data_IF_177079103077
#
_entry.id   IF_177079103077
#
_cell.length_a   1.000
_cell.length_b   1.000
_cell.length_c   1.000
_cell.angle_alpha   90.00
_cell.angle_beta   90.00
_cell.angle_gamma   90.00
#
_symmetry.space_group_name_H-M   'P 1'
#
loop_
_entity.id
_entity.type
_entity.pdbx_description
1 polymer ?
#
# COMPACT_ATOMS: atom_id res chain seq x y z
N UNK A 1 1.57 41.10 -40.65
CA UNK A 1 0.68 40.69 -40.76
C UNK A 1 0.31 38.88 -40.76
N UNK A 2 -0.03 38.63 -39.58
CA UNK A 2 -0.33 37.08 -39.21
C UNK A 2 -0.84 37.07 -38.12
N UNK A 3 -2.70 36.32 -38.57
CA UNK A 3 -3.27 36.54 -37.51
C UNK A 3 -3.81 35.59 -36.19
N UNK A 4 -4.14 36.07 -35.00
CA UNK A 4 -4.58 35.53 -34.29
C UNK A 4 -5.93 34.10 -34.92
N UNK A 5 -5.74 33.20 -34.57
CA UNK A 5 -7.05 32.76 -34.43
C UNK A 5 -6.66 31.26 -34.29
N UNK A 6 -6.89 30.58 -33.12
CA UNK A 6 -7.53 29.34 -32.65
C UNK A 6 -6.63 28.76 -31.09
N UNK A 7 -6.91 29.65 -29.89
CA UNK A 7 -7.11 29.05 -28.60
C UNK A 7 -8.78 29.25 -28.13
N UNK A 8 -9.57 28.33 -28.35
CA UNK A 8 -11.05 28.93 -28.00
C UNK A 8 -11.82 27.69 -28.09
N UNK A 9 -11.66 26.28 -28.76
CA UNK A 9 -12.38 25.67 -28.40
C UNK A 9 -12.33 24.08 -27.17
N UNK A 10 -11.18 24.30 -26.63
CA UNK A 10 -11.05 22.99 -25.75
C UNK A 10 -11.76 23.62 -24.56
N UNK A 11 -11.89 24.55 -23.90
CA UNK A 11 -12.52 24.83 -22.71
C UNK A 11 -13.46 24.96 -22.57
N UNK A 12 -14.41 24.61 -23.86
CA UNK A 12 -16.00 24.71 -23.49
C UNK A 12 -16.41 23.19 -23.73
N UNK A 13 -15.51 22.20 -23.74
CA UNK A 13 -16.18 21.09 -23.68
C UNK A 13 -16.39 20.28 -22.13
N UNK A 14 -14.87 20.96 -21.40
CA UNK A 14 -15.16 20.97 -20.15
C UNK A 14 -15.99 21.29 -19.31
N UNK A 15 -16.87 22.52 -19.76
CA UNK A 15 -17.70 22.98 -19.03
C UNK A 15 -19.66 22.51 -19.19
N UNK A 16 -19.55 21.56 -20.79
CA UNK A 16 -20.53 21.01 -20.60
C UNK A 16 -20.57 19.63 -20.11
N UNK A 17 -19.58 19.39 -19.73
CA UNK A 17 -19.55 17.94 -19.02
C UNK A 17 -20.05 18.00 -17.12
N UNK A 18 -20.25 19.35 -16.66
CA UNK A 18 -20.25 19.49 -14.98
C UNK A 18 -21.91 20.38 -15.39
N UNK A 19 -22.77 20.71 -16.12
CA UNK A 19 -23.95 21.24 -16.05
C UNK A 19 -25.06 20.15 -17.03
N UNK A 20 -24.72 18.95 -17.10
CA UNK A 20 -25.42 17.92 -17.87
C UNK A 20 -25.81 16.87 -17.00
N UNK A 21 -26.91 17.20 -15.57
CA UNK A 21 -27.56 15.86 -15.03
C UNK A 21 -27.56 14.71 -15.64
N UNK A 22 -26.90 13.92 -15.74
CA UNK A 22 -27.44 12.34 -16.30
C UNK A 22 -27.63 11.60 -15.40
N UNK A 23 -28.63 11.27 -15.05
CA UNK A 23 -29.24 10.14 -14.41
C UNK A 23 -28.76 9.08 -15.32
N UNK A 24 -27.84 8.37 -15.29
CA UNK A 24 -26.77 7.07 -15.49
C UNK A 24 -25.76 7.16 -14.91
N UNK A 25 -25.33 5.88 -14.37
CA UNK A 25 -23.82 5.89 -13.77
C UNK A 25 -22.66 6.50 -14.69
N UNK A 26 -21.80 7.18 -14.11
CA UNK A 26 -21.20 7.81 -14.97
C UNK A 26 -20.23 6.76 -15.24
N UNK A 27 -19.92 6.61 -16.99
CA UNK A 27 -19.08 6.17 -17.58
C UNK A 27 -18.22 5.99 -16.77
N UNK A 28 -17.71 4.68 -16.45
CA UNK A 28 -16.57 4.51 -15.59
C UNK A 28 -15.22 4.80 -16.94
N UNK A 29 -13.81 5.24 -15.79
CA UNK A 29 -12.75 5.55 -16.72
C UNK A 29 -12.34 4.38 -17.46
N UNK A 30 -12.33 4.75 -18.75
CA UNK A 30 -11.46 3.37 -19.45
C UNK A 30 -9.79 4.19 -19.11
N UNK A 31 -9.20 2.73 -19.81
CA UNK A 31 -7.44 2.78 -19.96
C UNK A 31 -7.13 3.98 -20.51
N UNK A 32 -7.45 4.50 -21.64
CA UNK A 32 -6.87 5.49 -22.29
C UNK A 32 -7.23 6.60 -21.72
N UNK A 33 -8.68 6.66 -21.15
CA UNK A 33 -8.30 8.10 -20.73
C UNK A 33 -7.78 8.26 -18.87
N UNK A 34 -7.44 6.69 -18.74
CA UNK A 34 -6.97 7.10 -17.21
C UNK A 34 -5.37 7.43 -17.49
N UNK A 35 -4.92 6.86 -18.72
CA UNK A 35 -3.58 7.29 -19.48
C UNK A 35 -3.26 8.68 -19.80
N UNK A 36 -4.69 9.28 -20.56
CA UNK A 36 -4.95 10.41 -20.64
C UNK A 36 -4.55 11.24 -19.62
N UNK A 37 -5.40 11.32 -18.55
CA UNK A 37 -5.92 11.84 -17.18
C UNK A 37 -4.32 11.90 -16.50
N UNK A 38 -3.37 11.18 -16.45
CA UNK A 38 -1.98 11.02 -15.85
C UNK A 38 -1.15 11.67 -16.64
N UNK A 39 -1.00 11.53 -17.77
CA UNK A 39 0.01 12.45 -19.15
C UNK A 39 -0.20 13.82 -18.93
N UNK A 40 -1.41 14.43 -19.57
CA UNK A 40 -1.72 15.71 -19.88
C UNK A 40 -2.74 16.42 -18.79
N UNK A 41 -3.31 16.43 -17.97
CA UNK A 41 -4.31 16.89 -17.02
C UNK A 41 -3.60 17.79 -16.47
N UNK A 42 -3.18 18.80 -16.14
CA UNK A 42 -3.27 19.99 -14.85
C UNK A 42 -3.10 19.12 -13.66
N UNK A 43 -2.30 19.18 -12.66
CA UNK A 43 -2.49 18.70 -11.61
C UNK A 43 -3.54 19.08 -10.75
N UNK A 44 -3.58 20.64 -10.57
CA UNK A 44 -4.73 20.65 -10.04
C UNK A 44 -6.31 20.78 -10.23
N UNK A 45 -6.20 20.48 -11.58
CA UNK A 45 -7.72 19.92 -12.26
C UNK A 45 -7.94 18.40 -11.85
N UNK A 46 -6.89 17.44 -11.72
CA UNK A 46 -6.90 16.12 -11.09
C UNK A 46 -7.25 16.72 -9.56
N UNK A 47 -6.50 17.06 -9.03
CA UNK A 47 -6.69 17.28 -7.22
C UNK A 47 -8.11 17.94 -7.09
N UNK A 48 -8.74 18.65 -7.88
CA UNK A 48 -10.62 19.57 -7.68
C UNK A 48 -11.22 18.05 -8.24
N UNK A 49 -10.51 17.03 -8.97
CA UNK A 49 -11.57 15.91 -9.51
C UNK A 49 -11.38 15.07 -8.10
N UNK A 50 -9.77 14.46 -7.93
CA UNK A 50 -10.34 13.26 -6.92
C UNK A 50 -10.86 13.40 -5.52
N UNK A 51 -10.60 14.94 -5.28
CA UNK A 51 -11.18 15.72 -3.97
C UNK A 51 -12.72 15.44 -3.81
N UNK A 52 -13.09 15.86 -5.03
CA UNK A 52 -14.93 15.73 -5.26
C UNK A 52 -15.33 14.53 -4.90
N UNK A 53 -14.53 13.81 -5.39
CA UNK A 53 -15.13 12.46 -5.63
C UNK A 53 -14.42 11.74 -4.14
N UNK A 54 -13.50 11.73 -3.34
CA UNK A 54 -13.58 11.34 -1.86
C UNK A 54 -14.36 12.38 -0.82
N UNK A 55 -14.89 13.63 -1.03
CA UNK A 55 -15.68 13.86 -0.53
C UNK A 55 -17.43 13.54 -0.76
N UNK A 56 -17.59 13.09 -2.02
CA UNK A 56 -18.77 12.06 -2.39
C UNK A 56 -18.84 10.80 -1.13
N UNK A 57 -17.67 10.17 -1.12
CA UNK A 57 -17.76 9.17 -0.09
C UNK A 57 -17.85 9.46 1.25
N UNK A 58 -16.97 10.33 1.58
CA UNK A 58 -16.51 10.80 3.33
C UNK A 58 -16.99 12.48 3.19
N UNK A 59 -18.21 12.59 3.06
CA UNK A 59 -18.68 14.24 2.98
C UNK A 59 -18.70 14.84 4.51
N UNK A 60 -18.18 14.02 5.40
CA UNK A 60 -18.10 14.92 7.29
C UNK A 60 -16.05 15.24 7.15
N UNK A 61 -15.90 14.96 5.93
CA UNK A 61 -14.16 15.66 5.83
C UNK A 61 -13.67 14.46 6.95
N UNK A 62 -13.45 13.25 6.90
CA UNK A 62 -13.19 13.18 8.32
C UNK A 62 -12.04 12.28 7.35
N UNK A 63 -10.48 12.31 8.15
CA UNK A 63 -9.35 11.39 7.60
C UNK A 63 -8.98 10.09 8.48
N UNK A 64 -9.37 9.15 8.19
CA UNK A 64 -8.84 7.78 9.54
C UNK A 64 -7.34 7.77 9.19
N UNK A 65 -6.61 6.96 10.63
CA UNK A 65 -5.88 6.61 10.67
C UNK A 65 -5.71 5.27 11.62
N UNK A 66 -4.60 4.81 11.93
CA UNK A 66 -4.21 3.72 13.06
C UNK A 66 -2.98 3.65 13.60
N UNK A 67 -3.60 3.21 14.88
CA UNK A 67 -2.29 2.92 15.31
C UNK A 67 -1.53 1.49 15.48
N UNK A 68 -0.67 1.50 14.28
CA UNK A 68 0.45 0.33 13.44
C UNK A 68 1.91 0.25 13.92
N UNK A 69 2.38 -0.51 13.89
CA UNK A 69 3.83 -0.79 14.27
C UNK A 69 3.81 -1.90 12.98
N UNK A 70 5.32 -1.76 12.23
CA UNK A 70 5.73 -2.29 11.14
C UNK A 70 7.29 -2.71 11.32
N UNK A 71 7.40 -4.15 12.34
CA UNK A 71 8.31 -4.75 12.35
C UNK A 71 8.35 -5.85 11.37
N UNK A 72 10.33 -6.29 11.53
CA UNK A 72 10.55 -7.56 10.30
C UNK A 72 10.95 -8.48 11.63
N UNK A 73 10.15 -10.00 10.89
CA UNK A 73 10.74 -11.08 11.63
C UNK A 73 11.49 -11.75 11.16
N UNK A 74 12.17 -11.30 10.28
CA UNK A 74 13.83 -11.45 9.56
C UNK A 74 14.08 -10.43 8.72
N UNK A 75 15.55 -10.72 8.09
CA UNK A 75 16.28 -9.82 6.63
C UNK A 75 16.53 -10.70 5.98
N UNK A 76 16.78 -12.10 6.03
CA UNK A 76 17.08 -13.23 5.64
C UNK A 76 16.00 -13.15 4.39
N UNK A 77 17.08 -13.19 3.24
CA UNK A 77 16.19 -13.11 2.03
C UNK A 77 16.67 -13.92 0.93
N UNK A 78 15.89 -14.74 0.26
CA UNK A 78 16.77 -15.69 -1.43
C UNK A 78 16.13 -14.59 -2.40
N UNK A 79 15.62 -13.74 -2.45
CA UNK A 79 15.30 -13.10 -3.53
C UNK A 79 16.01 -11.73 -4.11
N UNK A 80 16.85 -11.03 -3.40
CA UNK A 80 17.62 -10.25 -3.63
C UNK A 80 17.24 -8.94 -4.32
N UNK A 81 15.85 -8.22 -3.98
CA UNK A 81 14.74 -7.18 -4.89
C UNK A 81 16.40 -6.15 -5.21
N UNK A 82 16.42 -5.29 -6.45
CA UNK A 82 17.50 -4.71 -6.71
C UNK A 82 17.51 -3.22 -5.68
N UNK A 83 15.53 -2.85 -5.29
CA UNK A 83 15.93 -1.72 -4.64
C UNK A 83 15.69 -1.81 -3.14
N UNK A 84 16.06 -3.26 -2.34
CA UNK A 84 16.15 -3.25 -1.54
C UNK A 84 17.07 -3.31 -0.60
N UNK A 85 16.99 -2.28 0.10
CA UNK A 85 18.76 -2.26 1.07
C UNK A 85 18.72 -2.97 2.69
N UNK A 86 17.75 -3.51 2.88
CA UNK A 86 16.88 -4.22 3.95
C UNK A 86 17.34 -5.95 3.65
N UNK A 87 17.20 -6.54 3.16
CA UNK A 87 17.51 -8.13 2.85
C UNK A 87 19.15 -8.45 2.93
N UNK A 88 19.39 -9.31 3.90
CA UNK A 88 20.74 -10.15 4.09
C UNK A 88 20.85 -11.82 3.75
N UNK A 89 22.03 -11.61 3.52
CA UNK A 89 22.45 -13.64 2.77
C UNK A 89 22.08 -13.97 4.23
N UNK A 90 22.25 -15.50 4.46
CA UNK A 90 22.01 -16.41 5.71
C UNK A 90 23.70 -16.44 6.69
N UNK A 91 24.68 -15.87 5.98
CA UNK A 91 25.83 -15.86 6.98
C UNK A 91 26.14 -14.59 6.98
N UNK A 92 25.32 -13.23 6.32
CA UNK A 92 25.92 -11.56 6.93
C UNK A 92 25.71 -11.51 8.17
N UNK A 93 26.70 -10.87 8.79
CA UNK A 93 27.15 -10.98 10.23
C UNK A 93 25.98 -10.03 10.83
N UNK A 94 24.55 -9.47 10.54
CA UNK A 94 23.19 -8.63 11.01
C UNK A 94 22.23 -9.33 9.98
N UNK A 95 22.77 -10.56 9.90
CA UNK A 95 21.79 -11.20 9.72
C UNK A 95 20.64 -12.12 11.26
N UNK A 96 19.20 -11.95 11.07
CA UNK A 96 18.83 -12.28 12.09
C UNK A 96 16.82 -12.74 11.77
N UNK A 97 16.62 -13.65 12.80
CA UNK A 97 15.40 -14.47 12.59
C UNK A 97 15.38 -14.94 14.13
N UNK A 98 13.78 -13.97 14.15
CA UNK A 98 13.46 -13.76 15.51
C UNK A 98 13.04 -15.49 16.19
N UNK A 99 13.61 -15.05 17.28
CA UNK A 99 13.02 -16.24 18.28
C UNK A 99 11.30 -16.14 18.65
N UNK A 100 10.37 -16.91 19.15
CA UNK A 100 9.32 -17.14 19.82
C UNK A 100 9.07 -16.52 20.74
N UNK A 101 10.17 -16.30 21.77
CA UNK A 101 10.54 -15.50 22.92
C UNK A 101 10.80 -14.07 22.51
N UNK A 102 11.80 -13.94 21.50
CA UNK A 102 11.58 -12.35 20.94
C UNK A 102 10.83 -11.58 20.76
N UNK A 103 9.48 -12.85 19.63
CA UNK A 103 8.65 -12.20 18.95
C UNK A 103 7.64 -11.78 20.23
N UNK A 104 7.50 -12.85 21.37
CA UNK A 104 6.73 -12.36 22.63
C UNK A 104 6.75 -11.21 23.46
N UNK A 105 8.45 -11.13 23.48
CA UNK A 105 8.50 -9.47 24.30
C UNK A 105 8.18 -8.08 23.09
N UNK A 106 8.28 -8.50 21.96
CA UNK A 106 7.70 -7.67 21.09
C UNK A 106 6.53 -6.95 20.58
N UNK A 107 5.61 -8.30 21.10
CA UNK A 107 4.20 -8.08 20.75
C UNK A 107 3.95 -7.24 22.14
N UNK A 108 4.37 -7.96 23.60
CA UNK A 108 3.85 -7.10 24.63
C UNK A 108 4.18 -5.79 25.13
N UNK A 109 5.51 -5.28 23.66
CA UNK A 109 5.87 -3.97 23.69
C UNK A 109 5.09 -3.14 22.99
N UNK A 110 4.53 -3.72 22.06
CA UNK A 110 3.27 -3.09 20.91
C UNK A 110 2.03 -2.57 21.89
N UNK A 111 1.52 -3.78 22.71
CA UNK A 111 0.10 -3.63 23.94
C UNK A 111 0.61 -2.20 24.62
N UNK A 112 1.83 -2.29 25.40
CA UNK A 112 2.08 -1.37 26.09
C UNK A 112 2.33 -0.22 25.51
N UNK A 113 3.05 0.37 23.84
CA UNK A 113 2.54 1.52 23.64
C UNK A 113 0.75 1.26 22.82
N UNK A 114 -0.16 1.06 23.27
CA UNK A 114 -1.63 1.39 22.77
C UNK A 114 -1.61 0.83 21.25
N UNK A 115 -0.51 0.03 20.29
CA UNK A 115 -0.63 -0.62 18.87
C UNK A 115 -1.88 -0.92 18.87
N UNK A 116 -2.74 -1.55 17.91
CA UNK A 116 -3.78 -1.88 17.68
C UNK A 116 -3.64 -3.32 16.66
N UNK A 117 -2.58 -2.50 15.11
CA UNK A 117 -2.57 -3.00 14.30
C UNK A 117 -0.85 -3.39 13.85
N UNK A 118 -0.51 -4.64 13.78
CA UNK A 118 0.85 -4.94 13.33
C UNK A 118 1.04 -5.52 12.05
N UNK A 119 2.01 -4.59 11.35
CA UNK A 119 2.24 -5.10 9.74
C UNK A 119 3.70 -6.16 9.91
N UNK A 120 3.59 -7.40 9.82
CA UNK A 120 4.71 -8.11 10.23
C UNK A 120 5.12 -8.70 8.61
N UNK A 121 6.33 -8.42 8.25
CA UNK A 121 7.39 -9.08 7.19
C UNK A 121 8.07 -8.84 7.37
N UNK A 122 8.93 -9.95 6.62
CA UNK A 122 10.17 -9.83 6.79
C UNK A 122 10.47 -10.35 4.92
N UNK A 123 12.00 -10.90 5.27
CA UNK A 123 12.65 -11.70 4.03
C UNK A 123 12.21 -13.06 3.60
N UNK A 124 12.19 -13.16 2.63
CA UNK A 124 11.99 -14.62 2.01
C UNK A 124 12.68 -15.57 2.38
N UNK A 125 13.26 -16.23 3.58
CA UNK A 125 13.96 -16.68 4.32
C UNK A 125 13.91 -18.36 4.11
N UNK A 126 14.87 -18.61 3.05
CA UNK A 126 15.32 -20.15 2.22
C UNK A 126 14.29 -21.33 3.38
N UNK A 127 14.14 -21.03 4.46
CA UNK A 127 14.22 -22.32 5.45
C UNK A 127 13.23 -22.67 6.38
N UNK A 128 12.40 -21.67 5.96
CA UNK A 128 11.19 -20.99 7.00
C UNK A 128 9.98 -21.78 6.25
N UNK A 129 9.20 -22.68 6.98
CA UNK A 129 7.90 -22.96 6.22
C UNK A 129 6.46 -22.57 7.37
N UNK A 130 5.39 -22.78 6.85
CA UNK A 130 4.39 -22.64 7.45
C UNK A 130 4.28 -22.84 9.06
N UNK A 131 4.20 -23.85 9.96
CA UNK A 131 4.96 -23.97 10.72
C UNK A 131 5.07 -22.54 11.95
N UNK A 132 6.21 -21.67 11.31
CA UNK A 132 6.85 -20.56 11.87
C UNK A 132 5.91 -19.58 11.84
N UNK A 133 5.28 -20.00 10.60
CA UNK A 133 4.33 -18.28 9.88
C UNK A 133 2.86 -18.34 11.21
N UNK A 134 2.92 -19.83 10.91
CA UNK A 134 1.36 -20.39 12.17
C UNK A 134 1.39 -19.78 13.50
N UNK A 135 2.64 -20.22 13.84
CA UNK A 135 2.92 -19.97 15.42
C UNK A 135 2.97 -18.38 16.19
N UNK A 136 3.83 -17.53 14.67
CA UNK A 136 3.17 -16.24 15.18
C UNK A 136 2.16 -15.58 15.29
N UNK A 137 1.38 -16.09 14.35
CA UNK A 137 -0.32 -15.76 13.93
C UNK A 137 -0.60 -16.31 15.16
N UNK A 138 -0.61 -17.53 16.05
CA UNK A 138 -1.47 -18.58 17.15
C UNK A 138 -1.17 -17.59 18.26
N UNK A 139 0.49 -17.04 18.57
CA UNK A 139 1.15 -16.22 19.59
C UNK A 139 0.37 -15.40 19.77
N UNK A 140 0.01 -14.31 18.90
CA UNK A 140 -0.46 -13.00 18.76
C UNK A 140 -2.11 -13.45 18.98
N UNK A 141 -2.85 -13.92 18.22
CA UNK A 141 -4.14 -14.33 18.64
C UNK A 141 -4.44 -14.92 20.26
N UNK A 142 -3.45 -16.01 20.30
CA UNK A 142 -3.56 -16.44 21.72
C UNK A 142 -2.94 -15.25 23.01
N UNK A 143 -2.21 -15.01 22.70
CA UNK A 143 -1.58 -14.84 23.93
C UNK A 143 -1.58 -12.50 24.32
N UNK A 144 -1.80 -11.97 22.99
CA UNK A 144 -1.74 -10.54 22.43
C UNK A 144 -3.50 -10.19 21.92
N UNK A 145 -4.48 -10.63 22.50
CA UNK A 145 -5.92 -10.61 21.84
C UNK A 145 -6.09 -8.94 21.00
N UNK A 146 -5.63 -8.24 21.62
CA UNK A 146 -6.11 -6.60 21.73
C UNK A 146 -5.18 -6.59 20.10
N UNK A 147 -4.25 -7.33 19.51
CA UNK A 147 -3.04 -7.15 18.63
C UNK A 147 -4.24 -7.61 17.37
N UNK A 148 -3.90 -7.38 15.64
CA UNK A 148 -4.59 -7.29 15.06
C UNK A 148 -3.23 -7.98 14.02
N UNK A 149 -3.10 -9.28 13.48
CA UNK A 149 -2.15 -9.76 13.11
C UNK A 149 -2.43 -9.24 11.24
N UNK A 150 -1.88 -8.48 10.80
CA UNK A 150 -1.91 -8.16 9.42
C UNK A 150 -0.64 -8.70 8.79
N UNK A 151 -0.59 -9.71 8.89
CA UNK A 151 1.29 -10.58 8.84
C UNK A 151 1.79 -11.43 7.37
N UNK A 152 2.80 -11.12 6.84
CA UNK A 152 3.57 -11.78 5.79
C UNK A 152 2.86 -11.05 4.33
N UNK A 153 3.72 -11.38 3.37
CA UNK A 153 3.38 -10.78 1.75
C UNK A 153 2.85 -12.49 1.32
N UNK A 154 2.47 -11.74 0.10
CA UNK A 154 2.08 -13.17 -0.85
C UNK A 154 3.28 -14.02 -0.89
N UNK A 155 4.42 -13.47 -1.22
CA UNK A 155 5.17 -13.90 -1.11
C UNK A 155 6.01 -14.57 -0.43
N UNK A 156 5.93 -14.02 0.80
CA UNK A 156 6.33 -15.04 1.89
C UNK A 156 5.68 -16.52 2.54
N UNK A 157 4.27 -16.26 1.95
CA UNK A 157 3.11 -17.29 2.36
C UNK A 157 3.17 -18.23 1.44
N UNK A 158 3.49 -17.94 0.13
CA UNK A 158 3.80 -18.72 -0.82
C UNK A 158 5.08 -19.80 -1.10
N UNK A 159 6.19 -18.78 -0.24
CA UNK A 159 7.28 -19.88 -0.38
C UNK A 159 7.25 -20.27 0.95
N UNK A 160 6.42 -20.09 1.82
CA UNK A 160 6.95 -20.97 3.03
C UNK A 160 5.59 -22.31 2.78
N UNK A 161 4.72 -21.78 2.14
CA UNK A 161 3.85 -23.36 1.70
C UNK A 161 4.81 -24.19 0.67
N UNK A 162 5.40 -23.70 0.47
CA UNK A 162 6.20 -24.44 -0.81
C UNK A 162 7.53 -25.02 -0.03
N UNK A 163 8.00 -24.99 1.12
CA UNK A 163 9.02 -25.03 1.78
C UNK A 163 8.42 -26.56 2.76
N UNK A 164 7.13 -26.27 2.75
CA UNK A 164 6.52 -26.82 3.97
C UNK A 164 5.34 -28.04 2.79
N UNK A 165 5.84 -28.11 1.62
CA UNK A 165 5.28 -29.13 0.94
C UNK A 165 3.95 -29.11 0.61
N UNK A 166 3.29 -28.38 0.85
CA UNK A 166 1.63 -27.87 1.20
C UNK A 166 1.53 -27.15 -0.17
N UNK A 167 0.07 -26.50 -0.44
CA UNK A 167 -0.43 -25.67 -1.51
C UNK A 167 -0.47 -24.69 -0.98
N UNK A 168 -0.52 -23.42 -1.65
CA UNK A 168 -0.65 -22.07 -1.25
C UNK A 168 -2.28 -22.11 -0.62
N UNK A 169 -3.47 -22.61 -0.77
CA UNK A 169 -4.22 -22.90 -0.27
C UNK A 169 -4.69 -23.70 1.01
N UNK A 170 -3.65 -24.29 1.40
CA UNK A 170 -4.06 -25.36 2.32
C UNK A 170 -2.71 -24.26 3.20
N UNK A 171 -1.75 -23.38 2.89
CA UNK A 171 -1.42 -22.51 4.07
C UNK A 171 -1.94 -21.25 4.39
N UNK A 172 -2.94 -20.62 3.45
CA UNK A 172 -3.85 -19.87 3.62
C UNK A 172 -4.76 -20.08 4.91
N UNK A 173 -5.78 -21.40 4.52
CA UNK A 173 -6.20 -22.13 5.60
C UNK A 173 -5.94 -22.32 7.16
N UNK A 174 -4.76 -22.99 7.00
CA UNK A 174 -3.63 -23.19 8.41
C UNK A 174 -3.75 -21.42 9.11
N UNK A 175 -3.29 -20.60 8.19
CA UNK A 175 -2.83 -19.08 8.97
C UNK A 175 -4.64 -19.04 9.15
N UNK A 176 -5.61 -18.49 8.81
CA UNK A 176 -6.90 -18.18 8.74
C UNK A 176 -7.18 -19.10 10.36
N UNK A 177 -7.02 -20.90 10.34
CA UNK A 177 -7.16 -21.20 11.14
C UNK A 177 -7.08 -20.80 12.77
N UNK A 178 -5.43 -20.10 12.67
CA UNK A 178 -4.35 -19.79 13.46
C UNK A 178 -4.81 -18.30 14.13
N UNK A 179 -6.06 -17.49 12.51
CA UNK A 179 -7.10 -16.36 13.26
C UNK A 179 -6.40 -15.10 12.24
N UNK A 180 -5.40 -15.52 12.00
CA UNK A 180 -5.17 -14.39 10.94
C UNK A 180 -6.11 -14.14 9.37
N UNK A 181 -6.77 -12.62 9.57
CA UNK A 181 -7.83 -12.31 8.93
C UNK A 181 -7.74 -11.41 7.69
N UNK A 182 -6.04 -11.00 7.25
CA UNK A 182 -6.00 -9.74 6.77
C UNK A 182 -4.55 -10.50 6.03
N UNK A 183 -3.97 -9.58 4.78
CA UNK A 183 -2.87 -9.69 4.79
C UNK A 183 -2.27 -8.59 4.02
N UNK A 184 -0.95 -7.97 3.79
CA UNK A 184 -0.76 -6.93 3.38
C UNK A 184 -0.16 -7.28 2.07
N UNK A 185 -0.89 -5.94 1.09
CA UNK A 185 -0.05 -5.87 -0.34
C UNK A 185 1.49 -5.91 -0.52
N UNK A 186 2.26 -6.06 0.28
CA UNK A 186 3.52 -5.98 0.21
C UNK A 186 4.15 -7.26 -1.44
N UNK A 187 4.66 -6.85 -1.79
CA UNK A 187 4.99 -8.06 -2.72
C UNK A 187 4.63 -7.45 -4.43
N UNK A 188 3.36 -6.56 -4.36
CA UNK A 188 3.11 -5.94 -5.55
C UNK A 188 4.20 -5.48 -6.38
N UNK A 189 5.06 -4.51 -5.98
CA UNK A 189 6.08 -3.75 -6.52
C UNK A 189 4.95 -2.59 -7.43
N UNK A 190 5.17 -3.50 -8.30
CA UNK A 190 4.41 -2.77 -10.00
C UNK A 190 4.24 -4.07 -10.72
N UNK A 191 2.90 -4.22 -11.16
CA UNK A 191 2.25 -5.40 -11.32
C UNK A 191 2.32 -4.70 -13.43
N UNK A 192 3.79 -5.31 -13.42
CA UNK A 192 4.34 -5.07 -14.65
C UNK A 192 5.28 -5.99 -15.35
N UNK A 193 5.13 -7.36 -15.84
CA UNK A 193 6.10 -8.25 -16.22
C UNK A 193 7.52 -7.55 -16.50
N UNK A 194 7.43 -6.54 -17.73
CA UNK A 194 8.51 -5.98 -17.93
C UNK A 194 9.36 -5.54 -16.49
N UNK A 195 8.74 -4.52 -15.89
CA UNK A 195 9.55 -3.65 -14.89
C UNK A 195 10.46 -5.04 -13.69
N UNK A 196 8.75 -5.99 -13.48
CA UNK A 196 9.36 -7.08 -12.72
C UNK A 196 10.62 -7.84 -12.99
N UNK A 197 11.03 -8.07 -13.74
CA UNK A 197 12.31 -8.75 -14.41
C UNK A 197 13.23 -7.85 -14.03
N UNK A 198 13.17 -6.63 -14.48
CA UNK A 198 14.36 -5.21 -13.87
C UNK A 198 14.78 -5.63 -12.51
N UNK A 199 13.90 -5.38 -11.85
CA UNK A 199 13.74 -5.04 -10.17
C UNK A 199 13.47 -5.82 -9.23
N UNK A 200 12.92 -7.19 -9.84
CA UNK A 200 12.67 -8.22 -8.87
C UNK A 200 12.61 -9.58 -9.60
N UNK A 201 13.73 -9.85 -10.48
CA UNK A 201 13.27 -11.29 -11.62
C UNK A 201 13.03 -12.77 -10.36
N UNK A 202 13.66 -12.66 -9.38
CA UNK A 202 13.32 -14.25 -8.32
C UNK A 202 12.14 -14.13 -7.67
N UNK A 203 11.26 -12.50 -7.58
CA UNK A 203 10.30 -12.21 -7.21
C UNK A 203 8.85 -13.39 -7.68
N UNK A 204 7.58 -13.53 -7.30
CA UNK A 204 6.30 -13.88 -7.68
C UNK A 204 6.51 -12.72 -9.10
N UNK A 205 5.78 -13.11 -9.88
CA UNK A 205 5.13 -12.27 -11.01
C UNK A 205 3.88 -11.85 -10.53
N UNK A 206 3.25 -11.32 -11.63
CA UNK A 206 1.97 -9.79 -11.50
C UNK A 206 1.27 -11.25 -11.58
N UNK A 207 0.58 -11.73 -12.46
CA UNK A 207 -0.08 -13.02 -12.62
C UNK A 207 -0.63 -13.93 -10.84
N UNK A 208 0.81 -14.44 -10.52
CA UNK A 208 1.06 -15.08 -9.02
C UNK A 208 0.96 -14.54 -8.03
N UNK A 209 0.87 -12.79 -8.13
CA UNK A 209 0.39 -11.91 -7.17
C UNK A 209 -1.07 -11.85 -7.11
N UNK A 210 -1.28 -11.61 -8.13
CA UNK A 210 -3.14 -11.35 -8.37
C UNK A 210 -3.98 -12.91 -7.83
N UNK A 211 -3.59 -14.04 -8.60
CA UNK A 211 -3.70 -15.44 -8.47
C UNK A 211 -3.93 -15.90 -6.80
N UNK A 212 -2.95 -15.10 -5.98
CA UNK A 212 -2.97 -15.54 -4.73
C UNK A 212 -3.20 -14.40 -4.01
N UNK A 213 -3.91 -13.69 -4.20
CA UNK A 213 -4.72 -12.36 -3.40
C UNK A 213 -6.02 -13.23 -3.55
N UNK A 214 -6.86 -13.26 -5.07
CA UNK A 214 -8.38 -13.86 -5.52
C UNK A 214 -8.36 -14.85 -4.76
N UNK A 215 -7.10 -15.93 -4.66
CA UNK A 215 -7.34 -17.40 -3.92
C UNK A 215 -7.93 -17.02 -2.02
N UNK A 216 -6.79 -16.07 -1.50
CA UNK A 216 -6.58 -15.43 -0.60
C UNK A 216 -8.24 -14.89 -0.46
N UNK A 217 -8.76 -14.02 -0.90
CA UNK A 217 -10.26 -13.38 -1.03
C UNK A 217 -11.41 -14.26 -0.88
N UNK A 218 -11.40 -15.02 -1.82
CA UNK A 218 -12.52 -16.79 -1.69
C UNK A 218 -11.88 -17.15 -0.42
N UNK A 219 -11.23 -17.51 0.58
CA UNK A 219 -10.97 -18.15 1.30
C UNK A 219 -11.72 -16.88 2.95
N UNK A 220 -11.85 -15.75 2.62
CA UNK A 220 -12.67 -15.11 3.62
C UNK A 220 -11.27 -13.77 3.78
N UNK A 221 -9.85 -14.12 3.47
CA UNK A 221 -9.27 -13.04 4.05
C UNK A 221 -9.33 -11.62 2.88
N UNK A 222 -9.11 -10.82 3.68
CA UNK A 222 -8.96 -8.95 3.24
C UNK A 222 -7.81 -8.69 3.50
N UNK A 223 -7.66 -8.00 1.98
CA UNK A 223 -5.99 -7.18 1.68
C UNK A 223 -5.89 -5.86 1.17
N UNK A 224 -4.63 -5.16 1.80
CA UNK A 224 -4.57 -4.26 0.99
C UNK A 224 -3.85 -4.33 -0.54
N UNK A 225 -3.64 -3.65 -1.18
CA UNK A 225 -2.84 -3.60 -2.30
C UNK A 225 -1.77 -2.58 -2.46
N UNK A 226 -0.66 -2.42 -3.12
CA UNK A 226 0.48 -1.83 -2.86
C UNK A 226 1.43 -1.20 -4.30
N UNK A 227 1.55 -0.40 -4.58
CA UNK A 227 2.53 0.33 -5.52
C UNK A 227 3.89 0.70 -5.57
N UNK A 228 4.93 0.64 -5.82
CA UNK A 228 5.97 1.24 -5.71
C UNK A 228 6.10 2.01 -6.88
N UNK A 229 6.64 2.80 -6.63
CA UNK A 229 6.81 4.12 -7.74
C UNK A 229 7.92 4.79 -7.92
N UNK A 230 8.38 5.81 -9.12
CA UNK A 230 9.35 6.91 -9.06
C UNK A 230 11.13 5.69 -9.66
N UNK A 231 10.75 4.73 -9.87
CA UNK A 231 12.04 3.81 -9.95
C UNK A 231 12.35 3.87 -11.93
N UNK A 232 11.76 2.78 -12.57
CA UNK A 232 12.26 2.50 -14.25
C UNK A 232 10.88 2.35 -15.00
N UNK A 233 9.51 2.53 -13.96
CA UNK A 233 8.31 2.41 -14.77
C UNK A 233 7.88 3.54 -15.54
N UNK A 234 7.06 3.22 -16.77
CA UNK A 234 6.75 4.09 -17.51
C UNK A 234 4.76 4.66 -16.76
N UNK A 235 3.95 5.30 -17.48
CA UNK A 235 3.21 5.92 -16.87
C UNK A 235 2.30 4.48 -16.94
N UNK A 236 2.30 4.53 -18.62
CA UNK A 236 1.62 3.02 -19.19
C UNK A 236 1.56 1.99 -17.98
N UNK A 237 3.20 1.50 -17.48
CA UNK A 237 3.00 0.80 -16.19
C UNK A 237 2.23 0.89 -14.85
N UNK A 238 1.91 2.23 -14.85
CA UNK A 238 1.00 3.09 -13.46
C UNK A 238 -0.22 2.77 -13.48
N UNK A 239 -0.52 2.54 -14.77
CA UNK A 239 -2.05 2.42 -15.64
C UNK A 239 -2.23 0.74 -15.35
N UNK A 240 -1.47 0.20 -16.19
CA UNK A 240 -1.55 -1.16 -16.13
C UNK A 240 -1.28 -1.98 -14.34
N UNK A 241 -0.97 -1.48 -13.50
CA UNK A 241 -0.83 -1.61 -12.50
C UNK A 241 -2.57 -1.40 -11.68
N UNK A 242 -2.59 -0.13 -11.78
CA UNK A 242 -4.16 0.36 -11.65
C UNK A 242 -5.23 -0.64 -12.31
N UNK A 243 -5.10 -0.82 -13.55
CA UNK A 243 -6.19 -1.82 -14.23
C UNK A 243 -6.34 -3.01 -13.80
N UNK A 244 -4.77 -3.72 -13.77
CA UNK A 244 -4.65 -4.89 -12.80
C UNK A 244 -5.55 -4.96 -12.03
N UNK A 245 -5.66 -3.93 -10.87
CA UNK A 245 -6.09 -4.69 -9.66
C UNK A 245 -7.67 -4.14 -9.49
N UNK A 246 -7.94 -2.79 -10.46
CA UNK A 246 -9.29 -2.99 -10.84
C UNK A 246 -9.95 -4.19 -11.37
N UNK A 247 -9.52 -4.53 -12.35
CA UNK A 247 -10.25 -6.28 -12.95
C UNK A 247 -9.79 -6.61 -11.72
N UNK A 248 -9.25 -6.99 -11.12
CA UNK A 248 -9.01 -8.09 -10.39
C UNK A 248 -10.29 -7.98 -8.75
N UNK A 249 -10.23 -6.48 -8.43
CA UNK A 249 -11.49 -6.46 -7.34
C UNK A 249 -12.90 -6.67 -8.09
N UNK A 250 -13.12 -6.41 -9.40
CA UNK A 250 -14.33 -6.61 -10.14
C UNK A 250 -14.81 -7.87 -10.42
N UNK A 251 -13.46 -8.59 -10.31
CA UNK A 251 -13.84 -10.28 -10.20
C UNK A 251 -14.16 -10.83 -9.17
N UNK A 252 -13.13 -10.29 -7.78
CA UNK A 252 -12.86 -11.14 -6.59
C UNK A 252 -12.86 -9.97 -5.68
N UNK A 253 -13.57 -8.96 -5.06
CA UNK A 253 -13.61 -8.23 -4.24
C UNK A 253 -12.98 -8.45 -2.54
N UNK A 254 -12.07 -8.05 -2.85
CA UNK A 254 -11.59 -8.21 -1.15
C UNK A 254 -10.24 -7.36 -1.02
N UNK A 255 -9.73 -6.53 -1.63
CA UNK A 255 -8.99 -5.01 -1.63
C UNK A 255 -9.84 -4.10 -0.99
N UNK A 256 -9.49 -3.42 0.27
CA UNK A 256 -9.42 -2.52 1.38
C UNK A 256 -9.07 -1.38 1.34
N UNK A 257 -7.67 -1.12 0.59
CA UNK A 257 -7.34 0.10 0.74
C UNK A 257 -6.05 -0.29 -0.67
N UNK A 258 -5.92 0.64 -1.32
CA UNK A 258 -4.72 0.79 -2.36
C UNK A 258 -3.63 2.58 -1.75
N UNK A 259 -2.44 1.37 -1.98
CA UNK A 259 -1.31 2.27 -1.16
C UNK A 259 -0.32 2.65 -2.17
N UNK A 260 0.18 3.99 -2.23
CA UNK A 260 0.97 4.13 -3.03
C UNK A 260 2.20 4.63 -2.56
N UNK A 261 3.49 4.04 -2.94
CA UNK A 261 4.68 4.67 -2.19
C UNK A 261 6.11 4.56 -2.84
N UNK A 262 6.89 5.99 -2.62
CA UNK A 262 8.14 6.09 -3.72
C UNK A 262 9.02 5.01 -3.27
N UNK A 263 9.66 5.05 -4.15
CA UNK A 263 11.27 4.04 -4.47
C UNK A 263 12.37 5.03 -3.44
N UNK A 264 13.03 4.46 -2.62
CA UNK A 264 14.56 5.21 -1.90
C UNK A 264 15.70 4.70 -2.32
N UNK A 265 16.35 5.44 -2.84
CA UNK A 265 17.86 4.91 -4.33
C UNK A 265 18.62 5.12 -3.21
N UNK A 266 18.87 4.69 -2.35
CA UNK A 266 20.07 5.10 -0.97
C UNK A 266 19.89 3.38 -0.19
N UNK A 267 21.33 3.11 -0.98
CA UNK A 267 22.27 1.87 -0.11
C UNK A 267 21.16 0.32 -1.20
N UNK A 268 20.85 1.12 -2.08
CA UNK A 268 20.33 -0.35 -2.86
C UNK A 268 20.55 -0.54 -4.36
N UNK A 269 20.82 -1.76 -4.57
CA UNK A 269 21.65 -1.66 -6.19
C UNK A 269 20.54 -1.32 -7.48
N UNK A 270 19.60 -0.98 -7.51
CA UNK A 270 19.05 0.07 -8.24
C UNK A 270 18.95 1.61 -8.19
N UNK A 271 19.07 1.87 -7.08
CA UNK A 271 19.99 3.68 -6.83
C UNK A 271 20.81 3.18 -7.47
N UNK A 272 22.25 2.68 -8.03
CA UNK A 272 22.91 3.41 -8.74
C UNK A 272 22.90 3.34 -10.24
N UNK A 273 21.45 3.34 -10.74
CA UNK A 273 21.14 3.29 -11.84
C UNK A 273 19.70 4.34 -11.93
N UNK A 274 19.32 4.29 -11.00
CA UNK A 274 17.74 5.50 -10.70
C UNK A 274 18.31 5.73 -9.20
N UNK A 275 18.94 7.68 -9.11
CA UNK A 275 19.70 7.54 -8.09
C UNK A 275 18.93 8.83 -7.43
N UNK A 276 17.78 9.65 -8.13
CA UNK A 276 16.55 10.03 -7.54
C UNK A 276 15.38 9.11 -7.04
N UNK A 277 15.05 10.37 -6.39
CA UNK A 277 13.41 9.99 -5.32
C UNK A 277 12.69 10.44 -6.29
N UNK A 278 11.07 9.74 -6.61
CA UNK A 278 10.03 10.56 -6.82
C UNK A 278 9.91 11.80 -6.49
N UNK A 279 9.25 12.86 -7.77
CA UNK A 279 8.71 13.99 -7.04
C UNK A 279 7.78 13.96 -6.39
N UNK A 280 7.44 15.11 -5.48
CA UNK A 280 6.19 15.18 -4.97
C UNK A 280 4.65 14.90 -5.93
N UNK A 281 5.08 16.13 -7.10
CA UNK A 281 4.26 16.15 -8.15
C UNK A 281 4.17 14.65 -8.74
N UNK A 282 5.17 13.77 -9.34
CA UNK A 282 4.50 12.37 -8.98
C UNK A 282 3.36 11.26 -7.85
N UNK A 283 3.93 11.33 -7.38
CA UNK A 283 2.72 11.31 -5.91
C UNK A 283 1.45 11.90 -5.99
N UNK A 284 1.09 13.02 -6.10
CA UNK A 284 -0.10 14.19 -5.66
C UNK A 284 -0.76 13.18 -7.07
N UNK A 285 -0.26 13.33 -8.63
CA UNK A 285 -0.78 12.55 -9.74
C UNK A 285 -1.24 11.05 -9.52
N UNK A 286 -0.43 10.40 -8.67
CA UNK A 286 -1.02 8.81 -8.72
C UNK A 286 -1.84 8.72 -7.97
N UNK A 287 -2.15 9.63 -6.77
CA UNK A 287 -3.02 9.38 -5.95
C UNK A 287 -4.62 9.94 -6.46
N UNK A 288 -4.42 11.03 -7.13
CA UNK A 288 -5.31 11.62 -7.87
C UNK A 288 -6.39 10.55 -9.03
N UNK A 289 -5.00 10.11 -10.13
CA UNK A 289 -5.68 9.31 -11.09
C UNK A 289 -5.87 7.89 -10.19
N UNK A 290 -5.33 7.64 -9.18
CA UNK A 290 -6.24 6.12 -8.50
C UNK A 290 -7.38 6.82 -7.83
N UNK A 291 -7.59 7.44 -6.96
CA UNK A 291 -9.10 7.60 -6.54
C UNK A 291 -10.16 7.52 -7.60
N UNK A 292 -9.47 8.56 -8.95
CA UNK A 292 -10.42 8.45 -10.21
C UNK A 292 -10.84 7.53 -11.07
N UNK A 293 -9.58 6.48 -10.78
CA UNK A 293 -8.95 5.03 -11.60
C UNK A 293 -9.98 3.64 -11.00
N UNK A 294 -9.29 3.79 -10.02
CA UNK A 294 -10.01 2.70 -9.13
C UNK A 294 -11.21 2.83 -8.28
N UNK A 295 -12.10 2.98 -8.86
CA UNK A 295 -13.92 3.69 -8.40
C UNK A 295 -14.46 2.25 -8.34
N UNK A 296 -14.00 1.04 -7.85
CA UNK A 296 -14.21 -0.05 -6.98
C UNK A 296 -13.48 -0.97 -5.76
N UNK A 297 -12.15 0.68 -5.35
CA UNK A 297 -11.54 0.82 -4.32
C UNK A 297 -12.15 2.04 -2.74
N UNK A 298 -12.24 1.39 -2.06
CA UNK A 298 -12.93 1.90 -0.74
C UNK A 298 -12.04 3.10 -0.56
N UNK A 299 -10.81 2.85 -0.09
CA UNK A 299 -9.72 3.61 0.28
C UNK A 299 -8.21 3.70 -0.20
N UNK A 300 -7.90 4.81 -0.38
CA UNK A 300 -6.86 5.32 -0.94
C UNK A 300 -5.79 5.86 0.50
N UNK A 301 -4.80 5.63 0.53
CA UNK A 301 -3.87 5.65 1.65
C UNK A 301 -3.26 7.07 0.85
N UNK A 302 -2.70 8.21 1.86
CA UNK A 302 -1.77 8.52 1.56
C UNK A 302 -0.47 8.30 2.78
N UNK A 303 0.19 7.57 1.55
CA UNK A 303 1.65 7.09 2.09
C UNK A 303 2.36 7.96 2.91
N UNK A 304 2.37 9.05 3.79
CA UNK A 304 3.21 9.62 4.28
C UNK A 304 4.84 8.99 4.30
N UNK A 305 4.74 7.61 5.43
CA UNK A 305 6.04 6.89 4.99
C UNK A 305 6.90 7.07 4.20
N UNK A 306 6.23 7.20 3.15
CA UNK A 306 7.33 7.42 1.61
C UNK A 306 7.63 8.38 1.58
N UNK A 307 6.59 9.59 1.82
CA UNK A 307 6.67 10.52 1.44
C UNK A 307 7.07 11.74 2.04
N UNK A 308 7.20 11.70 3.50
CA UNK A 308 7.17 12.97 4.47
C UNK A 308 5.99 13.40 4.36
N UNK A 309 5.85 13.46 5.80
CA UNK A 309 4.63 13.82 6.88
C UNK A 309 3.87 15.22 6.19
N UNK A 310 4.51 16.27 5.58
CA UNK A 310 4.18 17.25 4.99
C UNK A 310 3.20 17.12 3.25
N UNK A 311 3.90 16.36 2.93
CA UNK A 311 3.43 16.15 1.55
C UNK A 311 2.16 14.71 1.30
N UNK A 312 2.43 13.78 2.86
CA UNK A 312 1.23 13.18 3.28
C UNK A 312 -0.14 13.97 3.76
N UNK A 313 0.21 14.79 3.97
CA UNK A 313 -1.17 15.87 4.36
C UNK A 313 -1.51 16.41 3.23
N UNK A 314 -0.49 16.40 2.25
CA UNK A 314 -0.96 17.63 0.87
C UNK A 314 -1.66 16.25 0.36
N UNK A 315 -0.92 15.15 -0.14
CA UNK A 315 -2.04 13.93 -0.62
C UNK A 315 -3.39 13.96 -0.53
N UNK A 316 -3.73 14.06 0.89
CA UNK A 316 -5.16 14.45 1.31
C UNK A 316 -6.09 14.99 0.48
N UNK A 317 -5.87 15.96 -0.15
CA UNK A 317 -6.32 17.01 -1.07
C UNK A 317 -6.14 16.27 -2.40
N UNK A 318 -5.65 15.40 -2.92
CA UNK A 318 -5.62 15.11 -3.60
C UNK A 318 -6.45 13.34 -4.32
N UNK A 319 -7.16 13.17 -3.05
CA UNK A 319 -8.34 12.34 -3.52
C UNK A 319 -7.99 10.77 -1.91
N UNK A 320 -6.78 10.99 -1.44
CA UNK A 320 -7.27 9.85 -0.25
C UNK A 320 -7.55 10.20 0.81
N UNK A 321 -7.83 9.03 1.34
CA UNK A 321 -8.97 9.22 2.52
C UNK A 321 -8.53 8.62 3.77
N UNK A 322 -7.38 8.03 4.01
CA UNK A 322 -6.79 7.42 4.81
C UNK A 322 -5.00 7.93 5.01
N UNK A 323 -4.45 8.24 6.44
CA UNK A 323 -3.56 8.98 6.73
C UNK A 323 -2.40 8.13 6.80
N UNK A 324 -2.76 6.45 6.93
CA UNK A 324 -1.65 5.42 7.29
C UNK A 324 -1.56 5.21 8.90
N UNK A 325 -0.93 4.52 8.64
CA UNK A 325 -0.36 3.95 10.63
C UNK A 325 0.36 5.51 11.32
N UNK A 326 0.79 5.10 12.52
CA UNK A 326 1.73 5.30 13.48
C UNK A 326 3.47 4.77 12.87
N UNK A 327 3.44 3.78 12.72
CA UNK A 327 4.56 3.19 11.46
C UNK A 327 5.55 2.57 12.47
N UNK A 328 5.36 2.41 13.72
CA UNK A 328 6.46 1.94 14.88
C UNK A 328 7.26 0.75 14.55
N UNK A 329 8.42 0.81 14.70
CA UNK A 329 9.62 0.49 14.62
C UNK A 329 9.89 -0.64 12.64
N UNK A 330 9.73 0.29 11.79
CA UNK A 330 9.60 0.39 10.60
C UNK A 330 11.16 0.09 10.32
N UNK A 331 12.13 -0.87 9.63
CA UNK A 331 13.30 -1.17 9.27
C UNK A 331 13.80 -1.04 7.19
N UNK A 332 12.32 -0.94 6.88
CA UNK A 332 13.20 -1.22 5.53
C UNK A 332 13.40 -0.08 5.18
N UNK A 333 12.61 1.00 5.29
CA UNK A 333 13.05 2.44 4.80
C UNK A 333 14.22 2.82 5.96
N UNK A 334 13.71 2.18 6.56
CA UNK A 334 15.80 3.09 8.11
C UNK A 334 16.61 2.26 7.00
N UNK A 335 16.88 1.56 6.93
CA UNK A 335 18.12 0.78 5.60
C UNK A 335 18.53 1.69 4.27
N UNK A 336 17.44 2.49 4.14
CA UNK A 336 18.03 3.42 3.11
C UNK A 336 18.28 4.88 3.57
N UNK A 337 18.35 4.74 4.65
CA UNK A 337 18.63 6.72 5.64
C UNK A 337 17.31 7.26 5.81
N UNK A 338 16.32 6.57 5.41
CA UNK A 338 14.94 7.02 5.63
C UNK A 338 14.24 6.97 7.15
N UNK A 339 14.13 7.20 7.75
CA UNK A 339 13.77 6.96 9.18
C UNK A 339 12.70 7.96 9.52
N UNK A 340 11.49 7.79 9.51
CA UNK A 340 9.98 8.48 9.40
C UNK A 340 9.22 7.98 10.58
N UNK A 341 9.20 8.32 11.77
CA UNK A 341 7.83 7.77 12.96
C UNK A 341 6.92 8.79 13.21
N UNK A 342 5.56 8.72 13.58
CA UNK A 342 4.93 9.66 14.12
C UNK A 342 3.97 9.28 15.36
N UNK A 343 3.72 9.88 16.04
CA UNK A 343 2.23 9.36 17.33
C UNK A 343 1.44 9.84 17.00
N UNK A 344 0.08 9.38 17.60
CA UNK A 344 -1.36 9.81 17.25
C UNK A 344 -1.72 11.29 17.75
N UNK A 345 -0.85 11.89 18.76
CA UNK A 345 -0.80 13.19 18.69
C UNK A 345 -0.33 14.17 17.74
N UNK A 346 0.84 13.83 17.10
CA UNK A 346 1.04 14.46 15.83
C UNK A 346 0.49 14.20 14.72
N UNK A 347 -0.38 12.81 14.86
CA UNK A 347 -1.30 12.53 13.20
C UNK A 347 -2.21 13.27 13.44
N UNK A 348 -2.83 13.32 14.62
CA UNK A 348 -4.16 14.67 14.74
C UNK A 348 -4.18 15.64 14.86
N UNK A 349 -2.59 16.54 15.38
CA UNK A 349 -2.63 17.86 15.12
C UNK A 349 -2.42 18.16 13.93
N UNK A 350 -1.66 17.96 12.76
CA UNK A 350 -1.58 17.69 11.52
C UNK A 350 -2.84 18.14 10.71
N UNK A 351 -3.68 16.84 10.74
CA UNK A 351 -5.12 16.53 10.50
C UNK A 351 -5.86 17.55 10.62
N UNK A 352 -5.68 17.78 12.06
CA UNK A 352 -6.52 19.55 12.56
C UNK A 352 -6.42 20.55 11.87
N UNK A 353 -4.77 20.41 11.87
CA UNK A 353 -4.48 21.82 11.18
C UNK A 353 -4.77 22.07 9.95
N UNK A 354 -4.87 20.97 9.04
CA UNK A 354 -4.88 20.82 7.41
C UNK A 354 -6.79 20.89 7.70
N UNK A 355 -7.43 21.00 8.56
CA UNK A 355 -8.91 21.06 8.34
C UNK A 355 -9.45 19.87 8.19
N UNK A 356 -9.30 18.77 8.45
CA UNK A 356 -9.56 17.39 8.43
C UNK A 356 -10.32 17.22 10.13
N UNK A 357 -11.25 15.95 10.22
CA UNK A 357 -11.19 15.56 11.22
C UNK A 357 -10.33 14.09 11.06
N UNK A 358 -9.73 13.87 12.31
CA UNK A 358 -8.84 12.72 12.29
C UNK A 358 -9.83 11.23 13.18
N UNK A 359 -9.92 10.01 12.90
CA UNK A 359 -10.72 9.35 13.29
C UNK A 359 -9.91 8.27 13.05
N UNK A 360 -9.41 7.47 14.42
CA UNK A 360 -8.59 6.11 14.55
C UNK A 360 -10.09 5.07 13.71
N UNK A 361 -8.99 4.06 13.21
CA UNK A 361 -9.51 3.07 12.91
C UNK A 361 -8.86 1.49 13.22
N UNK A 362 -9.60 0.58 12.88
CA UNK A 362 -9.07 -0.56 12.72
C UNK A 362 -8.20 -1.22 11.46
N UNK A 363 -7.89 -2.39 11.34
CA UNK A 363 -7.36 -2.94 10.04
C UNK A 363 -8.35 -2.83 8.97
N UNK A 364 -9.67 -3.45 8.96
CA UNK A 364 -10.43 -3.55 8.17
C UNK A 364 -11.34 -1.90 7.52
N UNK A 365 -10.34 -1.18 8.23
CA UNK A 365 -10.42 0.21 8.20
C UNK A 365 -12.06 0.86 9.01
N UNK A 366 -12.72 0.05 9.61
CA UNK A 366 -13.64 0.14 10.81
C UNK A 366 -13.25 1.46 11.77
N UNK A 367 -14.06 2.84 11.78
CA UNK A 367 -13.58 3.65 12.59
C UNK A 367 -14.04 3.09 14.14
N UNK A 368 -12.85 3.74 14.67
CA UNK A 368 -13.18 3.63 16.24
C UNK A 368 -13.91 4.28 16.75
N UNK A 369 -14.36 4.27 17.71
CA UNK A 369 -15.09 5.30 18.59
C UNK A 369 -14.92 6.85 18.53
N UNK A 370 -14.89 7.50 18.08
CA UNK A 370 -14.16 9.11 18.05
C UNK A 370 -13.73 9.36 20.22
N UNK A 371 -12.62 9.25 20.43
CA UNK A 371 -12.30 9.27 21.53
C UNK A 371 -13.14 10.71 21.82
N UNK A 372 -13.89 10.56 22.94
CA UNK A 372 -14.48 11.86 23.73
C UNK A 372 -13.90 13.00 24.44
#
# INVERSE_FOLDING_TARGET
>A
VLTKKTIGSQSLLWQCIIVNGFMGSPARTSFQEGLRLFLYSPLEELRIHADSLRKQRYPQNTITYVLDANPNYTNICKIDCAFCAFYRKPRSSDAYLLSFDEFRQLMQRYVQAGIKTVLLQGGVHPQIGIDYLETLVSITKKEFPSLHPHFFSAVEIAHAAQISGISTEQALERLWEAGQRTIPGGGAEILSERIRKQISPKKMGPDGWIQFHKLAHRLGFRSTATMMFGHVESPEDILLHLQTLRDAQDENPGFFSFIPWSYKPNNTALGRRVPHQASPELYYRILAVARIFLDNFDHIAASWFGEGKEEGVKGLFYGADDFGGTILDESVHKCTGWDLQSSEKEICAMLLQAGFTPVERDTFYRPLSLAR
#
